data_IF_740736053048
#
_entry.id   IF_740736053048
#
_cell.length_a   1.000
_cell.length_b   1.000
_cell.length_c   1.000
_cell.angle_alpha   90.00
_cell.angle_beta   90.00
_cell.angle_gamma   90.00
#
_symmetry.space_group_name_H-M   'P 1'
#
loop_
_entity.id
_entity.type
_entity.pdbx_description
1 polymer ?
#
# COMPACT_ATOMS: atom_id res chain seq x y z
N UNK A 1 -22.30 -5.99 36.82
CA UNK A 1 -20.57 -6.31 36.18
C UNK A 1 -21.00 -6.96 34.90
N UNK A 2 -21.27 -6.11 33.37
CA UNK A 2 -21.56 -6.96 31.87
C UNK A 2 -20.56 -7.85 31.78
N UNK A 3 -20.78 -8.54 31.51
CA UNK A 3 -19.76 -10.22 30.52
C UNK A 3 -19.50 -9.45 29.23
N UNK A 4 -18.21 -9.43 28.34
CA UNK A 4 -18.09 -8.86 27.71
C UNK A 4 -18.25 -10.37 26.14
N UNK A 5 -19.06 -9.71 25.29
CA UNK A 5 -19.46 -11.08 24.66
C UNK A 5 -18.25 -10.88 23.69
N UNK A 6 -18.08 -12.37 23.56
CA UNK A 6 -16.48 -12.88 22.85
C UNK A 6 -17.64 -12.80 21.21
N UNK A 7 -16.54 -12.43 20.44
CA UNK A 7 -17.34 -12.22 19.08
C UNK A 7 -17.61 -13.44 18.38
N UNK A 8 -18.96 -13.49 17.76
CA UNK A 8 -18.82 -14.53 17.06
C UNK A 8 -18.76 -15.02 15.95
N UNK A 9 -17.50 -16.19 15.66
CA UNK A 9 -17.19 -16.64 14.76
C UNK A 9 -18.04 -16.61 13.23
N UNK A 10 -17.59 -16.04 11.85
CA UNK A 10 -17.93 -16.86 10.65
C UNK A 10 -18.12 -15.67 9.54
N UNK A 11 -18.01 -14.38 9.71
CA UNK A 11 -18.57 -13.88 8.55
C UNK A 11 -17.56 -12.29 9.03
N UNK A 12 -16.78 -12.04 7.96
CA UNK A 12 -16.12 -10.63 7.68
C UNK A 12 -16.72 -9.85 7.17
N UNK A 13 -17.28 -8.61 8.02
CA UNK A 13 -18.38 -7.81 7.04
C UNK A 13 -17.34 -6.91 5.97
N UNK A 14 -17.97 -6.79 4.85
CA UNK A 14 -17.60 -6.57 3.80
C UNK A 14 -16.69 -7.30 2.92
N UNK A 15 -16.52 -8.56 3.01
CA UNK A 15 -15.14 -9.91 2.71
C UNK A 15 -15.26 -9.27 1.41
N UNK A 16 -16.30 -9.28 0.59
CA UNK A 16 -16.58 -9.40 -0.94
C UNK A 16 -15.77 -7.95 -1.47
N UNK A 17 -15.62 -6.94 -0.44
CA UNK A 17 -15.14 -5.64 -0.97
C UNK A 17 -14.08 -5.58 -0.06
N UNK A 18 -13.15 -6.36 0.41
CA UNK A 18 -11.64 -6.54 0.79
C UNK A 18 -11.24 -7.44 -0.34
N UNK A 19 -12.40 -8.75 -0.38
CA UNK A 19 -11.60 -9.38 -2.04
C UNK A 19 -11.40 -8.39 -3.61
N UNK A 20 -12.34 -8.32 -3.89
CA UNK A 20 -12.11 -7.15 -4.70
C UNK A 20 -10.74 -5.82 -4.69
N UNK A 21 -10.71 -5.30 -3.78
CA UNK A 21 -9.43 -4.39 -3.20
C UNK A 21 -8.16 -5.37 -3.24
N UNK A 22 -8.18 -6.28 -2.61
CA UNK A 22 -6.93 -7.51 -2.65
C UNK A 22 -6.81 -7.82 -4.55
N UNK A 23 -7.73 -7.84 -5.00
CA UNK A 23 -7.48 -8.36 -6.23
C UNK A 23 -7.23 -6.97 -7.51
N UNK A 24 -7.64 -5.81 -6.94
CA UNK A 24 -7.07 -4.52 -7.73
C UNK A 24 -5.10 -4.32 -6.93
N UNK A 25 -5.02 -4.73 -6.34
CA UNK A 25 -3.95 -4.52 -5.82
C UNK A 25 -3.14 -5.00 -6.13
N UNK A 26 -3.21 -6.62 -6.38
CA UNK A 26 -2.14 -7.71 -6.94
C UNK A 26 -2.10 -7.56 -8.92
N UNK A 27 -3.12 -6.83 -9.44
CA UNK A 27 -3.41 -6.74 -10.50
C UNK A 27 -2.01 -5.65 -10.84
N UNK A 28 -2.56 -4.28 -10.27
CA UNK A 28 -1.88 -3.26 -10.06
C UNK A 28 -0.32 -3.42 -10.17
N UNK A 29 0.18 -4.00 -9.07
CA UNK A 29 1.55 -4.43 -9.05
C UNK A 29 2.25 -5.25 -10.41
N UNK A 30 1.28 -6.72 -10.40
CA UNK A 30 1.58 -6.99 -11.77
C UNK A 30 2.22 -6.60 -12.63
N UNK A 31 0.93 -5.59 -13.22
CA UNK A 31 0.90 -4.78 -14.24
C UNK A 31 1.97 -3.80 -14.92
N UNK A 32 2.54 -3.05 -13.44
CA UNK A 32 4.01 -2.35 -13.23
C UNK A 32 4.77 -3.39 -13.22
N UNK A 33 5.07 -4.45 -12.80
CA UNK A 33 6.48 -5.43 -12.57
C UNK A 33 6.27 -5.64 -14.53
N UNK A 34 5.46 -5.61 -15.27
CA UNK A 34 5.44 -6.36 -16.39
C UNK A 34 5.79 -5.40 -17.32
N UNK A 35 5.60 -3.73 -16.63
CA UNK A 35 6.00 -2.46 -17.46
C UNK A 35 7.39 -2.24 -17.69
N UNK A 36 8.20 -3.10 -17.14
CA UNK A 36 9.33 -3.08 -16.85
C UNK A 36 9.96 -3.90 -18.73
N UNK A 37 10.10 -4.61 -18.83
CA UNK A 37 10.15 -5.56 -20.21
C UNK A 37 9.09 -5.15 -20.99
N UNK A 38 8.43 -4.38 -21.09
CA UNK A 38 7.61 -3.45 -22.05
C UNK A 38 8.37 -2.61 -22.67
N UNK A 39 8.36 -2.52 -24.22
CA UNK A 39 8.93 -1.35 -24.99
C UNK A 39 7.94 -0.24 -24.15
N UNK A 40 8.92 1.10 -24.41
CA UNK A 40 7.84 1.99 -23.73
C UNK A 40 7.00 2.90 -24.58
N UNK A 41 6.10 2.27 -25.79
CA UNK A 41 4.74 2.31 -26.35
C UNK A 41 3.92 1.57 -25.68
N UNK A 42 4.66 0.34 -25.55
CA UNK A 42 3.49 -1.08 -24.73
C UNK A 42 3.59 -1.00 -23.52
N UNK A 43 3.91 0.39 -22.67
CA UNK A 43 4.10 0.42 -20.79
C UNK A 43 2.30 0.22 -20.60
N UNK A 44 2.67 -0.89 -19.55
CA UNK A 44 1.28 -1.25 -18.89
C UNK A 44 0.94 -0.55 -17.94
N UNK A 45 2.11 0.38 -17.10
CA UNK A 45 1.70 1.70 -16.30
C UNK A 45 0.57 1.93 -16.47
N UNK A 46 0.37 2.77 -16.79
CA UNK A 46 -1.26 3.82 -16.87
C UNK A 46 -2.47 2.40 -16.48
N UNK A 47 -2.27 1.25 -16.73
CA UNK A 47 -3.16 0.68 -16.31
C UNK A 47 -3.09 -0.07 -15.05
N UNK A 48 -1.68 0.28 -14.59
CA UNK A 48 -1.63 -0.56 -12.72
C UNK A 48 -2.15 1.23 -11.95
N UNK A 49 -1.74 2.03 -12.66
CA UNK A 49 -2.37 3.24 -12.12
C UNK A 49 -3.85 3.33 -11.85
N UNK A 50 -4.58 3.26 -12.73
CA UNK A 50 -6.17 2.84 -12.86
C UNK A 50 -6.35 1.98 -11.85
N UNK A 51 -6.22 0.31 -11.57
CA UNK A 51 -6.23 -0.79 -11.06
C UNK A 51 -6.54 -0.11 -9.49
N UNK A 52 -5.29 0.72 -9.22
CA UNK A 52 -4.62 1.55 -7.66
C UNK A 52 -5.75 2.56 -7.28
N UNK A 53 -5.80 3.36 -8.48
CA UNK A 53 -6.90 4.80 -8.26
C UNK A 53 -8.75 3.97 -8.09
N UNK A 54 -8.93 2.98 -8.89
CA UNK A 54 -10.41 2.48 -8.34
C UNK A 54 -10.41 1.32 -7.05
N UNK A 55 -9.29 0.98 -6.32
CA UNK A 55 -8.97 0.05 -5.15
C UNK A 55 -8.92 1.51 -4.11
N UNK A 56 -8.93 2.80 -4.69
CA UNK A 56 -9.01 3.79 -3.67
C UNK A 56 -10.47 4.00 -3.43
N UNK A 57 -10.73 3.94 -4.75
CA UNK A 57 -11.99 4.36 -4.26
C UNK A 57 -13.20 3.49 -4.22
N UNK A 58 -12.96 2.25 -4.07
CA UNK A 58 -13.98 1.32 -3.36
C UNK A 58 -13.33 1.54 -1.78
N UNK A 59 -12.13 1.83 -1.36
CA UNK A 59 -11.92 2.11 0.24
C UNK A 59 -12.29 3.13 0.71
N UNK A 60 -12.46 4.17 0.01
CA UNK A 60 -13.54 5.46 0.46
C UNK A 60 -15.10 5.48 0.55
N UNK A 61 -15.50 4.61 -0.82
CA UNK A 61 -16.98 4.09 -0.72
C UNK A 61 -17.37 3.52 0.16
N UNK A 62 -16.58 2.28 1.03
CA UNK A 62 -16.94 1.39 1.70
C UNK A 62 -16.39 1.87 3.21
N UNK A 63 -15.43 3.31 3.03
CA UNK A 63 -14.97 4.01 4.68
C UNK A 63 -14.08 2.41 5.20
N UNK A 64 -13.51 1.85 4.31
CA UNK A 64 -12.79 1.10 4.59
C UNK A 64 -11.34 1.31 5.09
N UNK A 65 -10.52 0.57 6.33
CA UNK A 65 -9.19 1.37 6.48
C UNK A 65 -8.43 0.46 5.84
N UNK A 66 -7.41 0.86 4.70
CA UNK A 66 -6.30 0.30 4.39
C UNK A 66 -4.95 0.03 5.18
N UNK A 67 -4.35 -0.93 5.21
CA UNK A 67 -3.55 -1.43 5.92
C UNK A 67 -2.07 -0.48 5.19
N UNK A 68 -1.17 0.09 6.46
CA UNK A 68 -0.20 1.16 6.22
C UNK A 68 0.66 0.61 5.06
N UNK A 69 0.68 -0.58 5.21
CA UNK A 69 1.70 -1.33 4.06
C UNK A 69 1.71 -1.33 2.55
N UNK A 70 -0.07 -1.14 2.44
CA UNK A 70 -1.04 -1.01 1.09
C UNK A 70 -0.56 0.52 0.59
N UNK A 71 -0.75 1.42 2.07
CA UNK A 71 -1.08 3.21 1.98
C UNK A 71 0.43 3.50 1.74
N UNK A 72 1.43 2.78 2.04
CA UNK A 72 3.08 3.10 1.86
C UNK A 72 3.25 2.57 0.03
N UNK A 73 3.10 1.55 -0.11
CA UNK A 73 3.33 0.82 -1.62
C UNK A 73 2.73 2.02 -2.86
N UNK A 74 1.67 2.61 -2.53
CA UNK A 74 0.78 3.60 -3.54
C UNK A 74 1.24 4.88 -3.65
N UNK A 75 1.87 5.53 -4.68
CA UNK A 75 1.87 7.06 -4.63
C UNK A 75 0.28 8.12 -3.94
N UNK A 76 0.84 8.94 -3.49
CA UNK A 76 -0.30 9.74 -3.05
C UNK A 76 -1.00 10.48 -3.94
N UNK A 77 -0.61 11.12 -4.63
CA UNK A 77 -0.93 11.74 -5.71
C UNK A 77 -1.80 11.01 -7.59
N UNK A 78 -0.53 10.06 -8.22
CA UNK A 78 -0.92 9.74 -9.34
C UNK A 78 -1.22 8.46 -9.06
N UNK A 79 -1.54 8.18 -7.91
CA UNK A 79 -1.81 6.17 -7.50
C UNK A 79 -1.04 5.77 -8.17
N UNK A 80 0.27 5.64 -8.64
CA UNK A 80 1.43 4.69 -9.04
C UNK A 80 1.49 3.76 -8.28
N UNK A 81 1.90 2.45 -8.48
CA UNK A 81 2.25 1.23 -7.29
C UNK A 81 3.69 1.88 -7.62
N UNK A 82 4.29 2.03 -6.03
CA UNK A 82 5.76 2.14 -5.86
C UNK A 82 6.74 1.06 -5.46
N UNK A 83 6.77 0.68 -6.88
CA UNK A 83 7.99 -0.94 -6.82
C UNK A 83 9.18 -0.11 -7.07
N UNK A 84 10.30 -0.51 -6.03
CA UNK A 84 11.57 -0.01 -5.95
C UNK A 84 12.34 -0.34 -7.40
N UNK A 85 13.13 0.60 -8.36
CA UNK A 85 14.05 0.07 -9.48
C UNK A 85 13.03 0.34 -10.60
N UNK A 86 11.82 0.22 -10.77
CA UNK A 86 10.99 0.78 -11.52
C UNK A 86 9.83 2.01 -11.36
N UNK A 87 9.40 1.89 -10.36
CA UNK A 87 7.91 2.91 -10.81
C UNK A 87 8.39 4.03 -9.80
N UNK A 88 9.32 3.42 -8.55
CA UNK A 88 9.88 4.17 -7.39
C UNK A 88 11.28 4.60 -7.14
N UNK A 89 12.12 5.01 -6.74
CA UNK A 89 13.41 5.37 -6.28
C UNK A 89 13.25 5.21 -4.86
N UNK A 90 13.83 4.37 -4.17
CA UNK A 90 13.85 4.63 -2.63
C UNK A 90 15.34 4.92 -2.18
N UNK A 91 15.72 5.99 -1.40
CA UNK A 91 16.71 6.40 -0.97
C UNK A 91 17.06 6.42 0.49
N UNK A 92 17.83 5.69 1.51
CA UNK A 92 17.87 5.82 3.05
C UNK A 92 18.75 7.23 3.19
N UNK A 93 18.57 7.54 4.04
CA UNK A 93 19.30 9.11 4.38
C UNK A 93 19.64 8.69 5.71
N UNK A 94 21.07 8.77 6.20
CA UNK A 94 21.73 8.42 7.50
C UNK A 94 22.25 9.81 8.43
N UNK A 95 21.13 10.94 7.87
CA UNK A 95 21.65 11.68 8.88
C UNK A 95 21.79 11.90 10.07
N UNK A 96 22.85 12.91 11.00
CA UNK A 96 23.30 11.94 12.04
C UNK A 96 22.10 12.17 13.16
N UNK A 97 20.98 12.91 12.90
CA UNK A 97 20.32 13.27 14.19
C UNK A 97 18.64 12.24 13.91
N UNK A 98 18.35 12.28 12.38
CA UNK A 98 17.70 11.30 12.37
C UNK A 98 17.06 10.36 10.63
N UNK A 99 17.37 8.89 10.66
CA UNK A 99 17.39 8.36 9.74
C UNK A 99 15.87 8.30 9.16
N UNK A 100 16.33 8.75 7.77
CA UNK A 100 14.63 9.06 7.04
C UNK A 100 15.01 8.30 5.45
N UNK A 101 13.72 7.03 5.15
CA UNK A 101 13.93 6.30 4.18
C UNK A 101 12.59 7.23 3.42
N UNK A 102 13.28 7.90 1.93
CA UNK A 102 12.23 8.27 0.74
C UNK A 102 12.11 7.90 0.02
N UNK A 103 10.75 7.48 -0.65
CA UNK A 103 10.43 6.89 -1.88
C UNK A 103 9.87 7.71 -2.76
N UNK A 104 10.30 7.94 -3.41
CA UNK A 104 10.38 9.39 -4.95
C UNK A 104 9.38 8.68 -6.00
N UNK A 105 8.44 8.72 -6.26
CA UNK A 105 7.69 8.40 -7.79
C UNK A 105 8.68 8.58 -8.81
N UNK A 106 8.68 7.93 -9.83
CA UNK A 106 10.05 8.33 -11.14
C UNK A 106 8.62 9.12 -11.81
N UNK A 107 7.39 8.87 -12.05
CA UNK A 107 6.71 9.23 -13.19
C UNK A 107 6.08 10.51 -12.62
N UNK A 108 5.56 11.45 -11.22
CA UNK A 108 4.90 12.56 -10.65
C UNK A 108 5.98 13.77 -9.73
N UNK A 109 7.08 12.98 -9.76
CA UNK A 109 7.92 13.59 -8.77
C UNK A 109 7.83 13.50 -7.05
N UNK A 110 6.71 13.22 -7.06
CA UNK A 110 5.63 12.58 -5.50
C UNK A 110 6.62 12.27 -5.03
N UNK A 111 7.08 13.00 -3.40
CA UNK A 111 8.08 11.68 -2.54
C UNK A 111 7.24 11.35 -1.56
N UNK A 112 7.64 10.10 -1.02
CA UNK A 112 7.11 10.31 0.80
C UNK A 112 8.44 9.80 1.55
N UNK A 113 8.27 10.48 3.05
CA UNK A 113 9.54 10.17 4.09
C UNK A 113 8.93 9.57 4.81
N UNK A 114 9.67 8.34 5.29
CA UNK A 114 9.21 7.53 6.60
C UNK A 114 10.48 7.32 7.34
N UNK A 115 10.62 7.98 8.80
CA UNK A 115 11.41 8.11 9.80
C UNK A 115 12.05 6.62 9.81
N UNK A 116 13.15 6.02 9.44
CA UNK A 116 14.06 4.79 9.79
C UNK A 116 14.50 4.76 11.18
N UNK A 117 13.62 4.61 12.22
CA UNK A 117 14.13 4.32 12.96
C UNK A 117 13.70 2.36 13.40
N UNK A 118 14.83 1.80 13.81
CA UNK A 118 15.15 0.18 14.14
C UNK A 118 13.68 0.36 14.88
N UNK A 119 13.63 0.53 16.19
CA UNK A 119 12.69 0.38 17.27
C UNK A 119 11.14 0.66 16.77
N UNK A 120 10.90 1.19 15.75
CA UNK A 120 9.49 1.91 15.67
C UNK A 120 9.01 0.44 14.94
N UNK A 121 7.60 -0.04 15.24
CA UNK A 121 6.55 -0.99 15.04
C UNK A 121 5.33 -0.41 14.53
N UNK A 122 4.80 -0.76 13.60
CA UNK A 122 3.45 -0.49 13.24
C UNK A 122 2.25 -0.85 14.08
N UNK A 123 1.24 0.26 14.36
CA UNK A 123 0.35 -0.15 15.37
C UNK A 123 -0.11 -1.90 14.92
N UNK A 124 -0.37 -1.98 13.46
CA UNK A 124 -0.95 -3.43 12.57
C UNK A 124 0.19 -4.24 12.85
N UNK A 125 1.61 -4.20 13.10
CA UNK A 125 2.23 -5.42 13.18
C UNK A 125 2.70 -5.38 14.55
N UNK A 126 2.44 -5.25 15.86
CA UNK A 126 2.46 -4.86 17.10
C UNK A 126 2.08 -6.53 17.80
N UNK A 127 2.55 -6.85 18.51
CA UNK A 127 2.01 -8.93 19.17
C UNK A 127 0.51 -8.76 19.42
N UNK A 128 0.60 -7.77 20.38
CA UNK A 128 -0.83 -7.27 21.11
C UNK A 128 -2.10 -7.36 20.14
N UNK A 129 -1.76 -6.90 18.87
CA UNK A 129 -2.53 -6.10 17.92
C UNK A 129 -2.92 -7.65 16.57
N UNK A 130 -1.80 -8.13 16.84
CA UNK A 130 -2.01 -9.44 15.94
C UNK A 130 -3.67 -10.14 15.52
N UNK A 131 -4.27 -9.73 14.90
CA UNK A 131 -5.28 -10.38 14.12
C UNK A 131 -5.14 -11.30 13.72
N UNK A 132 -5.80 -11.96 14.38
CA UNK A 132 -5.84 -13.76 14.09
C UNK A 132 -5.92 -13.48 12.34
N UNK A 133 -5.24 -13.94 11.93
CA UNK A 133 -5.42 -14.68 10.17
C UNK A 133 -5.51 -15.78 10.54
#
# INVERSE_FOLDING_TARGET
>A
MGKAKEPKSGVLPQRETYERMNFLYQSAQFYAQLSQNSNPETSLLPLARFYSKEMRSIARKSVSRLSPHLKRGICKVCSTPLLPGISCTKRASRGARRPRVTTTCTYCGTHKSLPSNPDYVLFVDRPEHKTIH
#
